data_IF_791373163206
#
_entry.id   IF_791373163206
#
_cell.length_a   1.000
_cell.length_b   1.000
_cell.length_c   1.000
_cell.angle_alpha   90.00
_cell.angle_beta   90.00
_cell.angle_gamma   90.00
#
_symmetry.space_group_name_H-M   'P 1'
#
loop_
_entity.id
_entity.type
_entity.pdbx_description
1 polymer ?
#
# COMPACT_ATOMS: atom_id res chain seq x y z
N UNK A 1 -3.71 6.36 -8.73
CA UNK A 1 -3.50 8.47 -10.02
C UNK A 1 -3.14 7.78 -11.10
N UNK A 2 -3.90 8.18 -12.05
CA UNK A 2 -4.05 7.32 -13.48
C UNK A 2 -3.22 8.78 -14.43
N UNK A 3 -2.37 8.31 -15.54
CA UNK A 3 -1.99 9.16 -16.34
C UNK A 3 -2.98 10.85 -16.13
N UNK A 4 -4.46 10.79 -16.46
CA UNK A 4 -4.91 12.03 -16.62
C UNK A 4 -4.87 13.24 -15.03
N UNK A 5 -4.75 12.08 -14.09
CA UNK A 5 -4.36 12.83 -12.64
C UNK A 5 -3.27 13.84 -12.98
N UNK A 6 -2.06 12.76 -13.26
CA UNK A 6 -0.56 13.27 -13.01
C UNK A 6 -0.57 14.64 -14.26
N UNK A 7 -1.27 14.65 -15.21
CA UNK A 7 -1.27 16.20 -16.19
C UNK A 7 -1.79 16.56 -15.15
N UNK A 8 -2.55 16.87 -14.88
CA UNK A 8 -3.25 18.09 -14.34
C UNK A 8 -2.51 18.44 -13.06
N UNK A 9 -2.05 17.62 -12.59
CA UNK A 9 -0.87 17.97 -11.94
C UNK A 9 0.37 18.72 -11.82
N UNK A 10 0.42 17.89 -12.93
CA UNK A 10 2.19 18.60 -13.64
C UNK A 10 1.85 20.02 -14.20
N UNK A 11 0.68 20.21 -14.70
CA UNK A 11 0.57 21.77 -15.07
C UNK A 11 0.47 22.96 -13.99
N UNK A 12 0.08 22.50 -12.60
CA UNK A 12 0.36 23.11 -11.60
C UNK A 12 1.76 23.39 -10.91
N UNK A 13 2.44 22.20 -11.18
CA UNK A 13 3.61 22.39 -10.35
C UNK A 13 4.52 22.98 -11.19
N UNK A 14 5.08 22.70 -12.46
CA UNK A 14 5.18 23.66 -13.42
C UNK A 14 5.05 25.08 -13.42
N UNK A 15 3.79 25.40 -13.41
CA UNK A 15 3.23 26.66 -13.22
C UNK A 15 4.02 27.54 -12.18
N UNK A 16 4.28 26.51 -11.18
CA UNK A 16 4.65 27.51 -9.94
C UNK A 16 6.23 26.66 -9.19
N UNK A 17 6.57 26.40 -10.57
CA UNK A 17 8.12 26.52 -9.72
C UNK A 17 8.19 24.98 -8.88
N UNK A 18 7.32 24.11 -8.69
CA UNK A 18 7.19 23.25 -7.31
C UNK A 18 8.44 21.48 -7.59
N UNK A 19 9.21 21.48 -6.87
CA UNK A 19 9.76 20.52 -6.91
C UNK A 19 8.40 18.91 -6.20
N UNK A 20 8.87 18.03 -6.07
CA UNK A 20 7.61 16.91 -6.30
C UNK A 20 9.06 15.66 -5.60
N UNK A 21 8.69 15.39 -4.48
CA UNK A 21 8.83 13.90 -3.47
C UNK A 21 8.09 13.19 -3.77
N UNK A 22 8.31 12.04 -4.62
CA UNK A 22 7.30 11.07 -5.12
C UNK A 22 7.36 9.51 -4.32
N UNK A 23 7.12 9.40 -3.58
CA UNK A 23 7.13 7.68 -2.93
C UNK A 23 6.22 6.64 -4.10
N UNK A 24 7.22 6.20 -4.80
CA UNK A 24 6.19 5.09 -5.51
C UNK A 24 6.69 3.33 -5.14
N UNK A 25 6.92 2.90 -4.06
CA UNK A 25 7.11 1.86 -3.40
C UNK A 25 6.55 0.53 -3.80
N UNK A 26 5.06 0.96 -4.42
CA UNK A 26 4.30 0.09 -4.45
C UNK A 26 4.19 -0.13 -6.44
N UNK A 27 5.07 0.95 -6.68
CA UNK A 27 4.68 0.77 -8.54
C UNK A 27 4.36 -0.55 -9.16
N UNK A 28 5.09 -1.59 -8.76
CA UNK A 28 5.15 -2.49 -9.60
C UNK A 28 3.84 -3.93 -8.60
N UNK A 29 3.02 -3.23 -7.62
CA UNK A 29 1.74 -3.62 -7.57
C UNK A 29 0.75 -2.78 -7.45
N UNK A 30 0.66 -2.74 -8.77
CA UNK A 30 -0.18 -2.30 -9.86
C UNK A 30 -1.58 -3.12 -10.22
N UNK A 31 -2.47 -2.68 -10.40
CA UNK A 31 -3.80 -4.26 -11.00
C UNK A 31 -4.63 -2.98 -11.83
N UNK A 32 -3.95 -2.07 -12.22
CA UNK A 32 -4.91 -1.72 -13.75
C UNK A 32 -4.00 -2.22 -15.12
N UNK A 33 -4.73 -2.06 -16.12
CA UNK A 33 -4.13 -2.86 -17.43
C UNK A 33 -3.35 -1.77 -17.70
N UNK A 34 -3.24 -0.65 -17.61
CA UNK A 34 -2.07 0.82 -17.95
C UNK A 34 -0.90 0.95 -17.18
N UNK A 35 -1.17 -0.27 -15.75
CA UNK A 35 0.09 -0.09 -14.99
C UNK A 35 0.16 1.10 -14.31
N UNK A 36 1.46 0.86 -13.74
CA UNK A 36 1.72 2.46 -12.87
C UNK A 36 2.43 3.31 -13.98
N UNK A 37 1.98 4.43 -13.75
CA UNK A 37 2.96 5.24 -14.64
C UNK A 37 3.37 6.85 -13.13
N UNK A 38 5.19 6.91 -14.04
CA UNK A 38 5.31 7.51 -12.63
C UNK A 38 5.55 9.29 -12.68
N UNK A 39 5.24 9.96 -11.95
CA UNK A 39 5.23 11.18 -11.93
C UNK A 39 6.70 11.75 -12.75
N UNK A 40 7.66 11.24 -12.41
CA UNK A 40 8.55 11.49 -12.84
C UNK A 40 9.40 11.03 -14.18
N UNK A 41 8.26 10.65 -15.07
CA UNK A 41 8.85 10.42 -16.54
C UNK A 41 7.54 11.53 -17.08
N UNK A 42 6.84 12.35 -16.59
CA UNK A 42 5.81 12.90 -17.05
C UNK A 42 6.63 14.45 -17.61
N UNK A 43 5.97 15.21 -19.00
CA UNK A 43 7.02 16.05 -19.62
C UNK A 43 7.66 17.13 -18.44
N UNK A 44 8.67 17.76 -18.32
CA UNK A 44 8.66 19.11 -17.37
C UNK A 44 9.07 18.33 -16.19
N UNK A 45 9.20 16.91 -15.50
CA UNK A 45 9.15 17.21 -14.48
C UNK A 45 10.75 15.84 -13.97
N UNK A 46 11.19 15.65 -14.48
CA UNK A 46 12.70 15.18 -14.73
C UNK A 46 13.50 15.72 -13.88
N UNK A 47 13.62 17.05 -13.56
CA UNK A 47 15.15 17.82 -12.83
C UNK A 47 14.61 18.43 -11.92
N UNK A 48 12.75 18.30 -11.55
CA UNK A 48 12.12 18.86 -10.24
C UNK A 48 11.45 17.39 -9.61
N UNK A 49 11.59 16.21 -9.52
CA UNK A 49 11.38 15.47 -9.15
C UNK A 49 12.18 14.36 -8.32
N UNK A 50 11.97 14.10 -7.12
CA UNK A 50 12.51 13.53 -5.91
C UNK A 50 11.84 11.90 -6.45
N UNK A 51 12.29 10.80 -6.79
CA UNK A 51 11.74 9.66 -6.89
C UNK A 51 12.17 8.89 -5.92
N UNK A 52 11.64 8.35 -4.80
CA UNK A 52 11.50 7.38 -4.50
C UNK A 52 11.10 5.51 -4.46
N UNK A 53 11.90 5.13 -4.18
CA UNK A 53 11.68 3.56 -4.45
C UNK A 53 12.14 2.30 -3.32
N UNK A 54 12.11 1.23 -3.57
CA UNK A 54 13.08 0.10 -3.10
C UNK A 54 12.54 -1.37 -3.51
N UNK A 55 12.84 -2.10 -2.81
CA UNK A 55 12.72 -3.44 -2.96
C UNK A 55 11.89 -4.32 -1.97
N UNK A 56 11.40 -3.80 -0.85
CA UNK A 56 11.39 -4.23 0.39
C UNK A 56 9.29 -4.81 -0.15
N UNK A 57 9.08 -4.33 -0.81
CA UNK A 57 7.45 -4.08 -1.70
C UNK A 57 7.14 -5.34 -2.95
N UNK A 58 7.59 -4.55 -3.55
CA UNK A 58 8.20 -5.74 -5.16
C UNK A 58 8.74 -7.11 -5.12
N UNK A 59 9.77 -6.68 -4.43
CA UNK A 59 10.34 -8.45 -4.54
C UNK A 59 10.82 -8.81 -2.78
N UNK A 60 9.54 -8.17 -2.06
CA UNK A 60 8.96 -8.97 -0.86
C UNK A 60 10.45 -8.91 0.15
N UNK A 61 11.67 -8.19 -0.28
CA UNK A 61 12.56 -8.01 0.36
C UNK A 61 12.57 -6.99 2.11
N UNK A 62 11.41 -6.79 2.59
CA UNK A 62 11.23 -5.63 4.19
C UNK A 62 12.45 -6.21 4.95
N UNK A 63 13.53 -7.08 5.00
CA UNK A 63 13.57 -7.23 6.40
C UNK A 63 15.25 -7.00 5.64
N UNK A 64 15.60 -7.14 4.40
CA UNK A 64 16.62 -6.37 3.88
C UNK A 64 17.41 -4.92 4.10
N UNK A 65 16.28 -4.04 4.50
CA UNK A 65 16.28 -2.27 4.83
C UNK A 65 17.29 -1.73 3.38
N UNK A 66 16.74 -1.72 1.84
CA UNK A 66 17.21 -1.60 1.00
C UNK A 66 16.15 -0.88 0.17
N UNK A 67 16.51 0.79 0.25
CA UNK A 67 15.55 1.64 -0.99
C UNK A 67 16.71 2.35 -1.46
N UNK A 68 15.95 3.10 -2.77
CA UNK A 68 16.92 4.18 -3.52
C UNK A 68 15.80 5.61 -3.45
N UNK A 69 16.80 6.33 -3.74
CA UNK A 69 16.10 7.44 -4.39
C UNK A 69 16.90 8.09 -5.74
N UNK A 70 16.03 8.00 -6.92
CA UNK A 70 16.66 9.30 -8.34
C UNK A 70 16.34 10.34 -8.15
N UNK A 71 17.12 11.49 -8.83
CA UNK A 71 16.59 12.82 -8.74
C UNK A 71 17.57 13.85 -9.33
N UNK A 72 17.75 15.32 -9.27
CA UNK A 72 18.49 16.29 -9.57
C UNK A 72 19.86 15.96 -8.47
N UNK A 73 21.12 15.92 -9.22
CA UNK A 73 22.03 15.88 -9.01
C UNK A 73 22.15 16.86 -7.83
N UNK A 74 21.80 18.33 -7.61
CA UNK A 74 21.82 19.05 -6.75
C UNK A 74 21.35 18.62 -5.57
N UNK A 75 20.21 17.95 -5.40
CA UNK A 75 19.31 17.40 -4.13
C UNK A 75 19.89 15.95 -3.80
N UNK A 76 20.80 15.46 -4.34
CA UNK A 76 20.66 13.83 -4.37
C UNK A 76 22.77 14.20 -3.63
N UNK A 77 23.41 15.04 -3.71
CA UNK A 77 24.35 15.45 -3.10
C UNK A 77 24.30 15.97 -1.48
N UNK A 78 22.52 16.50 -1.21
CA UNK A 78 22.41 17.06 0.16
C UNK A 78 22.29 16.13 0.57
N UNK A 79 21.13 15.26 0.23
CA UNK A 79 20.58 13.94 0.72
C UNK A 79 21.98 13.08 1.16
N UNK A 80 22.52 12.95 0.57
CA UNK A 80 23.92 12.02 0.77
C UNK A 80 24.85 12.47 1.48
N UNK A 81 25.22 13.43 1.68
CA UNK A 81 25.77 13.98 3.33
C UNK A 81 25.32 13.73 4.56
N UNK A 82 23.67 14.41 4.56
CA UNK A 82 23.34 13.75 5.77
C UNK A 82 23.07 12.05 5.75
N UNK A 83 22.57 11.56 4.66
CA UNK A 83 22.36 9.69 4.93
C UNK A 83 23.74 9.27 5.60
N UNK A 84 25.12 10.17 4.82
CA UNK A 84 26.69 9.44 5.58
C UNK A 84 26.51 9.72 7.24
N UNK A 85 26.18 11.06 7.37
CA UNK A 85 26.01 10.86 8.96
C UNK A 85 25.02 10.44 9.68
N UNK A 86 23.84 9.69 9.06
CA UNK A 86 22.94 9.26 9.90
C UNK A 86 23.14 7.61 9.77
N UNK A 87 23.51 6.99 8.46
CA UNK A 87 23.54 5.54 8.72
C UNK A 87 24.56 4.94 8.05
N UNK A 88 25.62 6.05 7.47
CA UNK A 88 26.48 5.46 6.80
C UNK A 88 26.36 4.96 4.84
N UNK A 89 25.94 3.57 4.88
CA UNK A 89 25.67 3.20 3.75
C UNK A 89 24.11 2.28 3.87
N UNK A 90 23.66 1.53 3.08
CA UNK A 90 22.83 0.33 3.28
C UNK A 90 23.68 -0.82 3.54
N UNK A 91 23.31 -1.74 4.15
CA UNK A 91 23.79 -2.78 4.45
C UNK A 91 24.37 -3.55 2.75
N UNK A 92 26.07 -3.89 2.85
CA UNK A 92 26.24 -4.33 2.26
C UNK A 92 25.77 -5.71 1.03
N UNK A 93 25.90 -6.74 2.17
CA UNK A 93 24.50 -7.99 1.57
C UNK A 93 23.17 -7.30 1.05
N UNK A 94 22.57 -6.70 1.56
CA UNK A 94 21.36 -5.98 1.04
C UNK A 94 21.43 -5.30 -0.30
N UNK A 95 22.76 -4.86 -0.81
CA UNK A 95 23.19 -4.00 -1.40
C UNK A 95 23.76 -5.12 -3.23
N UNK A 96 24.38 -6.17 -2.64
CA UNK A 96 24.68 -7.27 -3.67
C UNK A 96 23.40 -7.91 -4.14
N UNK A 97 22.45 -8.50 -2.94
CA UNK A 97 21.01 -8.89 -3.05
C UNK A 97 20.09 -8.35 -4.13
N UNK A 98 19.94 -6.82 -4.04
CA UNK A 98 19.34 -5.83 -4.88
C UNK A 98 20.22 -5.72 -6.27
N UNK A 99 21.20 -6.15 -6.49
CA UNK A 99 21.50 -6.36 -7.53
C UNK A 99 21.19 -7.47 -8.25
N UNK A 100 21.03 -8.56 -7.67
CA UNK A 100 20.61 -9.62 -8.41
C UNK A 100 18.59 -9.90 -8.09
N UNK A 101 18.01 -9.26 -7.55
CA UNK A 101 16.62 -9.18 -7.39
C UNK A 101 16.03 -8.15 -8.97
N UNK A 102 17.04 -7.14 -8.97
CA UNK A 102 16.12 -6.44 -10.25
C UNK A 102 16.70 -6.76 -11.38
N UNK A 103 17.85 -7.61 -11.64
CA UNK A 103 18.10 -8.26 -12.86
C UNK A 103 17.34 -9.66 -12.64
N UNK A 104 16.93 -9.86 -12.40
CA UNK A 104 16.41 -11.63 -12.23
C UNK A 104 14.76 -11.49 -11.54
N UNK A 105 14.98 -11.11 -10.77
CA UNK A 105 13.35 -10.98 -10.09
C UNK A 105 12.00 -10.77 -10.93
N UNK A 106 11.88 -10.29 -12.16
CA UNK A 106 10.75 -10.19 -12.83
C UNK A 106 9.58 -11.22 -12.54
N UNK A 107 9.82 -12.51 -13.28
CA UNK A 107 8.93 -13.58 -13.09
C UNK A 107 8.33 -13.95 -11.38
N UNK A 108 9.70 -13.49 -10.60
CA UNK A 108 9.10 -13.33 -8.91
C UNK A 108 7.92 -12.54 -9.02
N UNK A 109 8.22 -11.34 -9.64
CA UNK A 109 6.84 -10.06 -8.73
C UNK A 109 5.64 -10.69 -9.87
N UNK A 110 5.67 -10.90 -11.00
CA UNK A 110 4.42 -10.97 -11.77
C UNK A 110 3.62 -12.41 -11.21
N UNK A 111 4.65 -13.21 -10.73
CA UNK A 111 3.90 -14.14 -9.78
C UNK A 111 3.72 -13.66 -8.65
N UNK A 112 3.75 -13.08 -7.70
CA UNK A 112 3.31 -12.41 -6.28
C UNK A 112 2.40 -11.59 -6.49
N UNK A 113 2.48 -10.45 -7.56
CA UNK A 113 1.49 -9.78 -7.88
C UNK A 113 0.07 -10.63 -8.63
N UNK A 114 -0.11 -11.31 -9.45
CA UNK A 114 -0.74 -12.38 -9.77
C UNK A 114 -1.79 -12.68 -8.66
N UNK A 115 -0.59 -13.94 -7.19
CA UNK A 115 -1.35 -14.19 -6.16
C UNK A 115 -2.37 -12.40 -5.15
N UNK A 116 -1.66 -11.74 -5.02
CA UNK A 116 -2.36 -10.93 -4.70
C UNK A 116 -3.38 -10.07 -5.41
N UNK A 117 -3.59 -10.36 -6.77
CA UNK A 117 -5.03 -9.94 -7.42
C UNK A 117 -5.73 -10.51 -6.95
N UNK A 118 -5.05 -11.77 -6.64
CA UNK A 118 -6.65 -12.96 -6.63
C UNK A 118 -7.06 -12.82 -5.05
N UNK A 119 -6.15 -12.34 -4.34
CA UNK A 119 -6.57 -12.20 -3.05
C UNK A 119 -7.45 -10.94 -2.89
N UNK A 120 -6.75 -9.60 -3.30
CA UNK A 120 -7.66 -8.59 -3.32
C UNK A 120 -9.35 -9.21 -4.12
N UNK A 121 -9.20 -9.85 -5.28
CA UNK A 121 -10.90 -10.07 -5.61
C UNK A 121 -11.59 -10.56 -4.79
N UNK A 122 -10.88 -11.46 -4.01
CA UNK A 122 -11.04 -12.33 -2.93
C UNK A 122 -11.97 -11.59 -1.76
N UNK A 123 -11.40 -10.57 -1.67
CA UNK A 123 -11.46 -9.64 -0.31
C UNK A 123 -12.81 -8.75 -0.76
N UNK A 124 -12.76 -8.40 -1.39
CA UNK A 124 -13.40 -7.56 -1.96
C UNK A 124 -14.70 -7.87 -2.47
N UNK A 125 -14.75 -9.22 -2.96
CA UNK A 125 -16.10 -9.87 -2.93
C UNK A 125 -17.08 -10.26 -1.48
N UNK A 126 -16.19 -10.54 -0.63
CA UNK A 126 -16.54 -11.18 0.91
C UNK A 126 -16.59 -9.88 1.65
N UNK A 127 -16.29 -8.54 1.46
CA UNK A 127 -16.39 -7.35 2.18
C UNK A 127 -17.61 -6.98 1.62
N UNK A 128 -18.15 -7.14 0.40
CA UNK A 128 -19.65 -6.44 -0.41
C UNK A 128 -20.42 -7.19 0.19
N UNK A 129 -20.49 -8.80 0.61
CA UNK A 129 -21.25 -9.67 0.90
C UNK A 129 -21.62 -9.27 2.52
N UNK A 130 -20.99 -8.85 2.43
CA UNK A 130 -20.82 -8.61 4.44
C UNK A 130 -21.83 -7.42 4.59
N UNK A 131 -22.08 -6.20 3.25
CA UNK A 131 -22.33 -4.69 3.36
C UNK A 131 -21.32 -4.04 4.24
N UNK A 132 -20.35 -4.33 3.79
CA UNK A 132 -18.66 -3.41 4.26
C UNK A 132 -18.74 -2.53 2.82
N UNK A 133 -18.79 -1.81 2.52
CA UNK A 133 -18.59 -0.88 1.34
C UNK A 133 -17.19 -0.83 1.30
N UNK A 134 -16.56 -1.47 0.31
CA UNK A 134 -14.87 -1.33 -0.20
C UNK A 134 -14.33 -0.61 -1.40
N UNK A 135 -13.56 1.01 -1.70
CA UNK A 135 -13.29 1.11 -2.46
C UNK A 135 -12.46 0.22 -2.88
N UNK A 136 -12.31 -0.21 -4.39
CA UNK A 136 -11.86 -0.87 -4.98
C UNK A 136 -10.65 -0.54 -5.42
N UNK A 137 -9.53 -1.06 -4.46
CA UNK A 137 -8.03 -1.13 -4.47
C UNK A 137 -6.97 -1.06 -5.98
N UNK A 138 -6.86 -0.14 -6.94
CA UNK A 138 -5.67 -0.57 -7.88
C UNK A 138 -4.42 -0.43 -7.67
N UNK A 139 -3.91 -0.59 -6.20
CA UNK A 139 -2.55 -0.39 -5.69
C UNK A 139 -2.09 -1.40 -4.50
N UNK A 140 -0.63 -1.64 -4.58
CA UNK A 140 -0.52 -2.10 -3.38
C UNK A 140 -1.25 -3.24 -2.87
N UNK A 141 -1.23 -3.66 -1.25
CA UNK A 141 -1.62 -4.80 -0.93
C UNK A 141 -2.53 -4.74 0.45
N UNK A 142 -3.64 -3.78 0.13
CA UNK A 142 -4.44 -3.02 1.53
C UNK A 142 -5.85 -2.46 1.11
N UNK A 143 -6.76 -2.66 2.08
CA UNK A 143 -8.35 -2.65 1.90
C UNK A 143 -8.24 -1.81 2.96
N UNK A 144 -9.45 -0.90 2.33
CA UNK A 144 -10.31 0.13 3.37
C UNK A 144 -12.13 -0.23 3.19
N UNK A 145 -12.04 -1.40 4.28
CA UNK A 145 -14.04 -1.46 4.57
C UNK A 145 -14.28 -0.66 5.00
N UNK A 146 -16.00 -0.26 4.75
CA UNK A 146 -16.47 0.71 5.38
C UNK A 146 -17.27 -0.03 6.26
N UNK A 147 -17.08 0.36 7.90
CA UNK A 147 -17.95 -0.08 8.99
C UNK A 147 -18.93 0.82 9.82
N UNK A 148 -19.08 2.28 8.91
CA UNK A 148 -20.26 3.00 9.04
C UNK A 148 -21.59 2.51 9.23
N UNK A 149 -21.76 1.63 8.96
CA UNK A 149 -23.18 0.72 8.94
C UNK A 149 -23.71 0.19 10.49
N UNK A 150 -22.53 -0.42 11.28
CA UNK A 150 -22.71 -0.60 12.41
C UNK A 150 -22.75 0.68 14.08
N UNK A 151 -22.50 2.02 13.34
CA UNK A 151 -22.57 2.96 14.35
C UNK A 151 -21.31 2.80 15.34
N UNK A 152 -20.26 1.97 15.30
CA UNK A 152 -19.22 2.11 15.84
C UNK A 152 -18.26 3.09 15.20
N UNK A 153 -17.38 3.71 16.51
CA UNK A 153 -16.19 4.66 15.77
C UNK A 153 -15.52 2.97 15.53
N UNK A 154 -14.33 3.52 14.44
CA UNK A 154 -13.46 2.41 13.68
C UNK A 154 -12.31 2.05 14.63
N UNK A 155 -11.91 2.74 16.02
CA UNK A 155 -11.57 2.05 17.22
C UNK A 155 -12.11 1.11 18.09
N UNK A 156 -13.43 1.36 18.71
CA UNK A 156 -14.11 0.56 18.94
C UNK A 156 -14.70 -0.65 18.42
N UNK A 157 -14.63 -0.45 16.71
CA UNK A 157 -15.08 -1.87 16.13
C UNK A 157 -13.64 -2.77 15.99
N UNK A 158 -12.23 -2.12 15.75
CA UNK A 158 -11.49 -2.76 15.91
C UNK A 158 -10.84 -3.42 17.01
N UNK A 159 -11.05 -2.81 18.29
CA UNK A 159 -10.95 -3.10 19.39
C UNK A 159 -11.66 -4.44 20.12
N UNK A 160 -13.14 -4.13 19.89
CA UNK A 160 -14.21 -5.53 19.89
C UNK A 160 -14.09 -6.67 19.01
N UNK A 161 -13.08 -6.48 17.64
CA UNK A 161 -13.35 -7.57 16.72
C UNK A 161 -12.21 -7.91 17.22
N UNK A 162 -10.97 -7.68 17.75
CA UNK A 162 -9.39 -7.88 18.08
C UNK A 162 -10.38 -9.08 19.43
N UNK A 163 -10.57 -8.11 20.39
CA UNK A 163 -11.21 -9.13 21.72
C UNK A 163 -12.06 -10.10 21.76
N UNK A 164 -13.13 -10.34 20.44
CA UNK A 164 -13.81 -10.84 20.89
C UNK A 164 -13.56 -12.09 19.53
N UNK A 165 -12.78 -12.02 18.37
CA UNK A 165 -12.23 -12.62 17.71
C UNK A 165 -11.02 -13.15 17.24
N UNK A 166 -10.13 -12.55 18.15
CA UNK A 166 -8.74 -12.65 18.20
C UNK A 166 -8.32 -11.90 16.47
N UNK A 167 -8.54 -11.10 15.90
CA UNK A 167 -8.31 -10.76 14.78
C UNK A 167 -8.28 -9.32 14.68
N UNK A 168 -6.70 -8.84 14.57
CA UNK A 168 -6.33 -7.65 14.48
C UNK A 168 -6.38 -6.60 13.18
N UNK A 169 -6.94 -5.70 13.17
CA UNK A 169 -7.16 -5.12 12.33
C UNK A 169 -6.85 -3.11 12.58
N UNK A 170 -6.40 -2.60 11.39
CA UNK A 170 -5.94 -1.01 11.94
C UNK A 170 -6.75 -0.09 12.08
N UNK A 171 -7.60 0.16 12.54
CA UNK A 171 -8.39 1.73 12.83
C UNK A 171 -8.49 2.36 11.56
N UNK A 172 -8.73 3.18 10.83
CA UNK A 172 -8.86 4.10 9.67
C UNK A 172 -8.06 5.41 10.29
N UNK A 173 -8.75 5.57 11.27
CA UNK A 173 -8.38 6.96 12.14
C UNK A 173 -6.97 7.19 12.28
N UNK A 174 -6.06 5.86 12.43
CA UNK A 174 -4.18 5.75 12.34
C UNK A 174 -4.02 6.10 11.06
N UNK A 175 -4.74 6.97 9.74
CA UNK A 175 -4.27 7.26 8.80
C UNK A 175 -4.81 8.35 8.21
N UNK A 176 -5.15 9.38 9.35
CA UNK A 176 -6.12 10.85 9.55
C UNK A 176 -7.31 10.93 9.50
N UNK A 177 -8.04 11.81 10.48
CA UNK A 177 -9.26 12.24 10.67
C UNK A 177 -10.66 11.43 9.57
N UNK A 178 -10.35 11.50 8.25
CA UNK A 178 -10.80 11.00 7.60
C UNK A 178 -11.52 10.09 6.98
N UNK A 179 -10.45 8.61 8.10
CA UNK A 179 -10.01 7.20 8.21
C UNK A 179 -11.45 6.62 8.88
N UNK A 180 -11.94 7.68 9.81
CA UNK A 180 -12.91 7.59 10.87
C UNK A 180 -14.40 6.40 10.06
N UNK A 181 -15.05 5.64 10.16
CA UNK A 181 -15.66 4.45 9.85
C UNK A 181 -15.09 3.77 9.08
N UNK A 182 -13.86 3.35 9.20
CA UNK A 182 -12.94 2.46 7.96
C UNK A 182 -12.28 1.64 8.82
N UNK A 183 -11.70 0.32 8.53
CA UNK A 183 -10.42 -0.43 9.22
C UNK A 183 -9.96 -0.55 7.47
N UNK A 184 -8.45 -0.31 8.28
CA UNK A 184 -7.59 -0.89 6.83
C UNK A 184 -7.10 -2.56 7.17
N UNK A 185 -7.09 -2.76 6.36
CA UNK A 185 -7.21 -4.90 5.83
C UNK A 185 -5.82 -5.00 4.99
N UNK A 186 -4.72 -5.65 5.72
CA UNK A 186 -3.63 -6.22 4.62
C UNK A 186 -4.39 -7.51 3.79
N UNK A 187 -3.61 -7.51 2.78
CA UNK A 187 -3.78 -8.68 2.12
C UNK A 187 -2.72 -9.08 1.74
N UNK A 188 -1.46 -9.07 2.28
CA UNK A 188 -0.47 -10.10 2.26
C UNK A 188 0.08 -10.88 3.49
N UNK A 189 -1.09 -11.92 2.92
CA UNK A 189 -1.38 -13.46 4.07
C UNK A 189 -1.63 -14.28 2.89
N UNK A 190 -2.21 -15.53 3.53
CA UNK A 190 -2.18 -16.79 2.78
C UNK A 190 -3.53 -16.74 2.27
N UNK A 191 -3.70 -16.84 1.34
CA UNK A 191 -5.53 -17.12 0.61
C UNK A 191 -6.33 -17.93 2.28
N UNK A 192 -5.48 -18.95 2.69
CA UNK A 192 -6.38 -19.38 3.45
C UNK A 192 -6.44 -18.83 5.28
N UNK A 193 -5.27 -18.22 5.82
CA UNK A 193 -5.53 -17.08 6.94
C UNK A 193 -5.85 -16.07 6.42
N UNK A 194 -6.39 -15.61 4.91
CA UNK A 194 -7.54 -14.67 4.91
C UNK A 194 -9.23 -15.38 4.55
N UNK A 195 -9.21 -16.56 4.55
CA UNK A 195 -10.15 -17.35 4.75
C UNK A 195 -11.00 -17.42 6.16
N UNK A 196 -9.93 -17.53 6.84
CA UNK A 196 -9.94 -17.57 8.46
C UNK A 196 -10.64 -16.29 8.81
N UNK A 197 -9.45 -15.09 8.29
CA UNK A 197 -9.81 -13.67 8.88
C UNK A 197 -11.61 -13.76 8.55
N UNK A 198 -11.75 -13.43 7.33
CA UNK A 198 -13.22 -13.21 6.77
C UNK A 198 -14.08 -14.22 8.01
N UNK A 199 -14.23 -15.33 8.15
CA UNK A 199 -14.94 -16.06 8.58
C UNK A 199 -15.15 -15.50 10.26
N UNK A 200 -14.07 -15.68 11.08
CA UNK A 200 -14.07 -14.38 11.96
C UNK A 200 -15.04 -12.95 12.02
N UNK A 201 -14.89 -12.38 10.80
CA UNK A 201 -15.36 -10.91 10.65
C UNK A 201 -17.02 -11.60 10.44
N UNK A 202 -17.42 -12.45 9.92
CA UNK A 202 -18.54 -13.02 9.81
C UNK A 202 -19.24 -13.34 11.24
N UNK A 203 -18.97 -13.91 12.27
CA UNK A 203 -19.14 -14.10 12.93
C UNK A 203 -19.96 -12.61 13.81
N UNK A 204 -18.80 -12.17 13.60
CA UNK A 204 -18.63 -10.82 14.31
C UNK A 204 -19.90 -9.80 14.02
N UNK A 205 -19.94 -9.91 12.78
CA UNK A 205 -21.01 -9.09 12.12
C UNK A 205 -22.13 -9.77 12.21
N UNK A 206 -22.56 -10.62 12.40
CA UNK A 206 -23.53 -11.76 13.04
C UNK A 206 -24.12 -11.62 14.23
N UNK A 207 -23.32 -11.36 14.91
CA UNK A 207 -23.83 -10.63 15.98
C UNK A 207 -23.94 -8.95 16.23
N UNK A 208 -23.26 -8.17 15.82
CA UNK A 208 -23.74 -7.00 15.64
C UNK A 208 -25.18 -6.77 15.11
N UNK A 209 -25.66 -7.47 14.27
CA UNK A 209 -26.43 -7.45 13.20
C UNK A 209 -27.79 -8.47 13.91
N UNK A 210 -27.79 -8.64 15.62
CA UNK A 210 -28.55 -9.53 16.28
C UNK A 210 -28.78 -10.93 15.38
N UNK A 211 -28.59 -11.65 14.30
CA UNK A 211 -28.30 -12.81 13.89
C UNK A 211 -27.13 -14.05 14.79
N UNK A 212 -27.77 -14.11 16.25
CA UNK A 212 -27.13 -14.85 16.69
C UNK A 212 -27.32 -16.39 15.99
N UNK A 213 -27.04 -17.45 15.90
CA UNK A 213 -26.04 -18.70 14.86
C UNK A 213 -27.05 -19.54 16.54
N UNK A 214 -28.26 -20.32 15.91
CA UNK A 214 -29.33 -20.88 16.79
C UNK A 214 -28.26 -22.25 16.34
#
# INVERSE_FOLDING_TARGET
MERSDLEELVDVIVANDLYVITDEIYSELTYTEEGHVSIAAMPGMRDRTIYINGLSKSHAMTGWRIGYACGPQVILKQMLKIHQFAIMCAPTTSQYAAVDALRNGDEDIARMKKAYDERRRYLLREFRVLGMDCFEPYGAFYMFPCIKRFGMTSDEFANRLLQEEKLALVPGTAFGDCGEGYLRVSYAYSLEDLQKAIERIKRFVARLDGKTEA
#
